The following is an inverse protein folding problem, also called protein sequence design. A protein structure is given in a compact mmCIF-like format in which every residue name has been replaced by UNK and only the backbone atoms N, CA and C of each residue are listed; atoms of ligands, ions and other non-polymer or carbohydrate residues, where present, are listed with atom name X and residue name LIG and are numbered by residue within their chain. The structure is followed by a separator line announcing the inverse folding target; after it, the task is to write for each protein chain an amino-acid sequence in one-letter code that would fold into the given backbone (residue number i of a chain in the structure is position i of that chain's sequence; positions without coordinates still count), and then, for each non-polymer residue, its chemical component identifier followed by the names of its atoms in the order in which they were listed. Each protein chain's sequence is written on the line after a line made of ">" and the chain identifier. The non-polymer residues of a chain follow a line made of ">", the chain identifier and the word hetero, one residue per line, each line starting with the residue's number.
data_IF_688790366476
#
_entry.id   IF_688790366476
#
_cell.length_a   1.000
_cell.length_b   1.000
_cell.length_c   1.000
_cell.angle_alpha   90.00
_cell.angle_beta   90.00
_cell.angle_gamma   90.00
#
_symmetry.space_group_name_H-M   'P 1'
#
loop_
_entity.id
_entity.type
_entity.pdbx_description
1 polymer ?
#
# COMPACT_ATOMS: atom_id res chain seq x y z
N UNK A 1 37.65 18.69 -52.66
CA UNK A 1 36.59 18.61 -51.25
C UNK A 1 35.36 19.62 -51.23
N UNK A 2 34.34 18.64 -51.51
CA UNK A 2 32.95 19.02 -51.58
C UNK A 2 31.88 17.73 -51.54
N UNK A 3 32.53 16.31 -51.60
CA UNK A 3 31.42 15.53 -51.68
C UNK A 3 31.76 14.89 -50.16
N UNK A 4 32.53 15.19 -49.11
CA UNK A 4 32.79 14.55 -48.07
C UNK A 4 31.35 15.14 -47.06
N UNK A 5 30.86 16.86 -47.16
CA UNK A 5 29.47 17.22 -46.74
C UNK A 5 28.26 17.02 -47.05
N UNK A 6 28.52 16.18 -47.95
CA UNK A 6 26.75 16.11 -48.00
C UNK A 6 26.55 14.32 -47.65
N UNK A 7 27.17 13.88 -47.16
CA UNK A 7 27.03 12.23 -45.95
C UNK A 7 26.61 12.66 -44.66
N UNK A 8 26.90 13.96 -44.39
CA UNK A 8 27.22 14.36 -42.62
C UNK A 8 25.43 14.84 -42.59
N UNK A 9 24.99 15.05 -43.65
CA UNK A 9 23.53 15.98 -43.74
C UNK A 9 22.33 14.71 -43.85
N UNK A 10 22.97 13.54 -44.42
CA UNK A 10 21.75 12.22 -44.23
C UNK A 10 21.96 11.35 -43.02
N UNK A 11 23.18 11.84 -42.41
CA UNK A 11 23.04 10.76 -40.44
C UNK A 11 22.45 11.64 -39.67
N UNK A 12 22.09 12.56 -39.96
CA UNK A 12 21.18 13.87 -38.43
C UNK A 12 19.96 13.62 -38.45
N UNK A 13 19.60 12.88 -39.67
CA UNK A 13 18.06 13.03 -39.52
C UNK A 13 17.08 11.46 -38.66
N UNK A 14 18.13 10.61 -38.49
CA UNK A 14 17.57 9.19 -38.14
C UNK A 14 17.60 9.36 -36.53
N UNK A 15 18.33 10.50 -35.79
CA UNK A 15 17.80 10.42 -34.48
C UNK A 15 16.38 11.58 -34.26
N UNK A 16 15.65 11.56 -34.90
CA UNK A 16 14.26 11.43 -33.53
C UNK A 16 14.27 10.80 -32.56
N UNK A 17 14.69 10.76 -31.75
CA UNK A 17 14.63 10.28 -30.29
C UNK A 17 12.36 10.69 -30.82
N UNK A 18 12.08 9.50 -31.09
CA UNK A 18 11.01 8.75 -30.59
C UNK A 18 10.71 9.00 -28.70
N UNK A 19 10.74 10.40 -28.74
CA UNK A 19 9.49 11.07 -27.65
C UNK A 19 8.27 10.39 -28.69
N UNK A 20 8.18 9.15 -27.68
CA UNK A 20 6.90 8.56 -27.93
C UNK A 20 6.12 9.76 -27.55
N UNK A 21 5.27 10.21 -28.50
CA UNK A 21 3.99 10.98 -27.81
C UNK A 21 3.60 9.81 -26.85
N UNK A 22 3.87 10.56 -24.97
CA UNK A 22 2.71 10.35 -24.39
C UNK A 22 1.84 11.09 -25.33
N UNK A 23 0.98 10.45 -25.92
CA UNK A 23 -0.12 10.04 -25.98
C UNK A 23 -0.38 10.02 -24.43
N UNK A 24 -0.60 10.98 -23.70
CA UNK A 24 -2.27 10.99 -22.44
C UNK A 24 -3.48 9.45 -23.44
N UNK A 25 -2.71 7.98 -23.65
CA UNK A 25 -3.47 7.20 -23.22
C UNK A 25 -3.81 7.64 -21.95
N UNK A 26 -4.71 8.11 -21.67
CA UNK A 26 -5.52 8.02 -20.04
C UNK A 26 -5.61 6.55 -20.27
N UNK A 27 -4.82 6.24 -19.36
CA UNK A 27 -5.34 4.80 -19.10
C UNK A 27 -6.56 5.10 -18.12
N UNK A 28 -7.83 5.55 -19.39
CA UNK A 28 -9.17 5.70 -18.74
C UNK A 28 -9.05 3.80 -19.15
N UNK A 29 -8.94 3.21 -17.71
CA UNK A 29 -9.53 2.15 -17.36
C UNK A 29 -10.80 2.17 -17.89
N UNK A 30 -11.11 1.40 -19.04
CA UNK A 30 -12.76 1.12 -19.31
C UNK A 30 -13.73 0.69 -17.78
N UNK A 31 -14.44 2.05 -17.56
CA UNK A 31 -15.31 1.45 -16.36
C UNK A 31 -16.05 -0.09 -16.74
N UNK A 32 -15.25 -1.00 -16.79
CA UNK A 32 -15.75 -2.55 -16.44
C UNK A 32 -16.01 -3.07 -15.15
N UNK A 33 -16.31 -2.09 -14.15
CA UNK A 33 -16.77 -2.68 -12.83
C UNK A 33 -18.25 -3.04 -12.85
N UNK A 34 -18.38 -3.97 -14.03
CA UNK A 34 -19.36 -4.66 -14.09
C UNK A 34 -20.29 -5.58 -12.47
N UNK A 35 -19.37 -5.16 -11.15
CA UNK A 35 -19.81 -5.30 -9.74
C UNK A 35 -19.22 -4.66 -9.35
N UNK A 36 -19.90 -4.30 -8.06
CA UNK A 36 -19.18 -3.60 -6.87
C UNK A 36 -18.45 -4.54 -6.28
N UNK A 37 -17.59 -4.38 -5.44
CA UNK A 37 -16.93 -4.90 -4.49
C UNK A 37 -16.60 -4.14 -3.20
N UNK A 38 -16.12 -5.21 -1.84
CA UNK A 38 -15.82 -4.98 -0.87
C UNK A 38 -14.63 -4.71 -1.10
N UNK A 39 -13.40 -4.18 -1.00
CA UNK A 39 -12.20 -3.69 -0.95
C UNK A 39 -11.76 -3.54 0.50
N UNK A 40 -10.98 -4.00 1.46
CA UNK A 40 -10.45 -4.13 2.79
C UNK A 40 -9.19 -3.52 2.53
N UNK A 41 -8.54 -2.19 3.40
CA UNK A 41 -7.33 -2.61 3.76
C UNK A 41 -6.39 -2.20 4.99
N UNK A 42 -5.54 -3.25 4.90
CA UNK A 42 -4.76 -3.13 6.17
C UNK A 42 -3.37 -2.75 6.73
N UNK A 43 -3.40 -1.63 7.61
CA UNK A 43 -2.02 -1.89 8.24
C UNK A 43 -2.16 -2.13 9.77
N UNK A 44 -1.20 -3.24 10.30
CA UNK A 44 -1.08 -3.43 11.31
C UNK A 44 0.46 -2.33 12.31
N UNK A 45 0.72 -1.84 11.69
CA UNK A 45 2.31 -1.07 12.13
C UNK A 45 2.09 0.14 11.10
N UNK A 46 3.49 1.06 11.20
CA UNK A 46 3.55 1.91 10.46
C UNK A 46 2.92 3.34 10.35
N UNK A 47 3.34 4.90 10.54
CA UNK A 47 2.93 5.94 10.50
C UNK A 47 2.24 6.03 9.12
N UNK A 48 2.08 7.19 9.10
CA UNK A 48 1.10 8.07 8.03
C UNK A 48 1.66 7.59 6.77
N UNK A 49 3.19 7.28 6.71
CA UNK A 49 4.14 7.03 5.60
C UNK A 49 3.38 5.49 4.97
N UNK A 50 2.45 4.73 5.67
CA UNK A 50 1.84 3.57 5.25
C UNK A 50 0.23 3.35 4.95
N UNK A 51 -0.35 4.36 5.46
CA UNK A 51 -1.41 4.98 5.47
C UNK A 51 -2.19 5.94 4.73
N UNK A 52 -1.81 7.03 4.45
CA UNK A 52 -2.34 8.14 4.00
C UNK A 52 -2.54 7.87 2.54
N UNK A 53 -1.43 7.60 1.59
CA UNK A 53 -1.39 7.30 0.40
C UNK A 53 -2.05 5.83 -0.37
N UNK A 54 -2.34 5.26 0.22
CA UNK A 54 -3.30 3.70 0.41
C UNK A 54 -4.62 4.44 0.40
N UNK A 55 -5.05 5.40 1.90
CA UNK A 55 -6.42 5.27 1.81
C UNK A 55 -6.75 6.89 0.62
N UNK A 56 -6.23 7.54 -0.50
CA UNK A 56 -5.99 7.74 -1.27
C UNK A 56 -6.41 7.20 -2.48
N UNK A 57 -5.71 5.99 -2.62
CA UNK A 57 -6.53 5.04 -3.56
C UNK A 57 -7.79 4.35 -3.27
N UNK A 58 -8.49 4.24 -1.73
CA UNK A 58 -9.39 3.42 -1.79
C UNK A 58 -10.22 4.98 -1.92
N UNK A 59 -10.27 6.27 -1.49
CA UNK A 59 -11.31 7.00 -2.04
C UNK A 59 -11.63 7.13 -3.52
N UNK A 60 -10.73 7.12 -4.58
CA UNK A 60 -10.67 6.72 -5.86
C UNK A 60 -11.35 5.10 -6.01
N UNK A 61 -10.82 4.23 -5.13
CA UNK A 61 -11.97 2.82 -5.78
C UNK A 61 -13.35 3.17 -5.25
N UNK A 62 -13.89 3.87 -4.41
CA UNK A 62 -14.79 4.40 -3.80
C UNK A 62 -15.32 5.03 -5.26
N UNK A 63 -15.01 6.45 -5.38
CA UNK A 63 -15.47 6.67 -6.62
C UNK A 63 -15.95 6.20 -7.98
N UNK A 64 -15.03 5.10 -8.47
CA UNK A 64 -15.38 4.26 -9.21
C UNK A 64 -16.56 3.09 -8.67
N UNK A 65 -17.30 3.15 -7.73
CA UNK A 65 -18.56 2.19 -7.10
C UNK A 65 -18.32 0.78 -6.18
N UNK A 66 -16.60 0.65 -5.56
CA UNK A 66 -16.86 0.16 -4.80
C UNK A 66 -17.03 0.50 -3.45
N UNK A 67 -16.88 -0.80 -2.39
CA UNK A 67 -17.04 -0.22 -1.15
C UNK A 67 -15.75 -0.56 -0.62
N UNK A 68 -14.90 0.46 -0.01
CA UNK A 68 -14.09 0.40 0.35
C UNK A 68 -13.88 0.46 2.06
N UNK A 69 -12.94 -0.26 2.66
CA UNK A 69 -13.13 -0.44 4.22
C UNK A 69 -11.12 -0.48 4.33
N UNK A 70 -10.99 0.93 5.80
CA UNK A 70 -9.83 1.31 6.22
C UNK A 70 -9.89 0.40 7.51
N UNK A 71 -9.50 -1.27 7.64
CA UNK A 71 -9.48 -1.57 8.71
C UNK A 71 -8.16 -1.33 9.42
N UNK A 72 -8.58 -1.14 10.97
CA UNK A 72 -6.80 -0.93 11.84
C UNK A 72 -7.30 -0.90 13.22
N UNK A 73 -5.84 -0.11 13.89
CA UNK A 73 -5.86 0.15 15.26
C UNK A 73 -5.94 1.11 15.67
N UNK A 74 -6.89 1.35 17.27
CA UNK A 74 -7.16 2.76 17.84
C UNK A 74 -6.34 3.94 16.83
N UNK A 75 -4.77 3.78 17.86
CA UNK A 75 -3.99 4.91 17.55
C UNK A 75 -3.71 5.45 15.86
N UNK A 76 -4.11 4.60 14.76
CA UNK A 76 -3.99 4.53 13.46
C UNK A 76 -5.24 5.50 12.88
N UNK A 77 -6.40 5.46 13.33
CA UNK A 77 -8.07 5.82 13.29
C UNK A 77 -8.13 7.47 12.95
N UNK A 78 -7.26 8.10 13.74
CA UNK A 78 -6.92 9.56 13.11
C UNK A 78 -6.25 9.54 11.89
N UNK A 79 -5.60 8.60 11.02
CA UNK A 79 -5.56 8.80 9.07
C UNK A 79 -6.67 8.89 8.43
N UNK A 80 -7.55 8.11 8.86
CA UNK A 80 -9.41 8.60 7.74
C UNK A 80 -9.32 10.35 7.68
N UNK A 81 -9.15 10.92 8.06
CA UNK A 81 -9.42 12.92 8.24
C UNK A 81 -9.79 12.98 6.89
N UNK A 82 -8.62 12.58 5.94
CA UNK A 82 -8.52 12.86 4.42
C UNK A 82 -9.57 12.18 3.70
N UNK A 83 -9.54 10.86 4.13
CA UNK A 83 -10.84 9.99 3.35
C UNK A 83 -11.85 9.78 3.84
N UNK A 84 -12.95 10.53 4.11
CA UNK A 84 -14.20 10.62 4.58
C UNK A 84 -15.08 9.81 4.08
N UNK A 85 -14.90 8.98 3.20
CA UNK A 85 -15.65 7.97 1.65
C UNK A 85 -15.42 6.50 2.49
N UNK A 86 -14.20 6.27 3.22
CA UNK A 86 -13.97 4.86 3.36
C UNK A 86 -14.48 4.67 4.56
N UNK A 87 -14.55 3.70 4.65
CA UNK A 87 -15.64 2.65 5.95
C UNK A 87 -14.29 2.40 6.92
N UNK A 88 -14.56 3.22 8.26
CA UNK A 88 -13.68 3.12 9.02
C UNK A 88 -13.74 1.71 9.86
N UNK A 89 -13.06 0.98 10.07
CA UNK A 89 -13.30 -0.50 11.30
C UNK A 89 -11.95 -0.20 12.39
N UNK A 90 -12.55 -0.17 13.64
CA UNK A 90 -11.02 -0.34 14.56
C UNK A 90 -11.43 -1.57 15.20
N UNK A 91 -10.06 -2.44 14.66
CA UNK A 91 -10.52 -3.83 15.34
C UNK A 91 -9.40 -4.47 16.48
N UNK A 92 -8.92 -2.85 17.40
CA UNK A 92 -7.49 -3.02 18.37
C UNK A 92 -7.24 -2.10 18.94
N UNK A 93 -6.96 -2.08 20.66
CA UNK A 93 -6.25 -1.45 20.37
C UNK A 93 -5.44 -1.24 20.11
N UNK A 94 -4.31 0.00 20.69
CA UNK A 94 -3.06 0.34 20.77
C UNK A 94 -1.66 -1.02 20.47
N UNK A 95 -0.89 -0.66 19.70
CA UNK A 95 -0.17 -2.07 19.66
C UNK A 95 1.00 -2.21 21.27
N UNK A 96 1.62 -0.75 21.10
CA UNK A 96 2.53 -0.28 21.99
C UNK A 96 1.81 1.21 22.77
N UNK A 97 2.39 0.91 24.14
CA UNK A 97 1.68 2.64 24.44
C UNK A 97 2.76 3.54 23.69
N UNK A 98 2.10 4.80 23.98
CA UNK A 98 3.09 6.09 23.54
C UNK A 98 4.53 6.53 24.01
N UNK A 99 4.38 5.77 25.43
CA UNK A 99 5.89 5.74 25.93
C UNK A 99 6.61 4.72 25.21
N UNK A 100 6.11 3.38 25.43
CA UNK A 100 6.86 2.01 24.31
C UNK A 100 7.34 2.59 22.79
N UNK A 101 6.39 3.26 22.26
CA UNK A 101 6.69 3.97 20.94
C UNK A 101 7.79 5.10 20.93
N UNK A 102 7.69 5.93 21.94
CA UNK A 102 8.73 6.81 22.00
C UNK A 102 10.19 6.31 22.30
N UNK A 103 10.11 4.96 23.35
CA UNK A 103 11.28 4.30 23.33
C UNK A 103 12.17 3.63 21.84
N UNK A 104 11.27 2.97 21.35
CA UNK A 104 11.08 2.10 20.32
C UNK A 104 11.97 3.24 19.12
N UNK A 105 11.36 4.38 18.95
CA UNK A 105 11.62 5.06 18.18
C UNK A 105 13.02 6.16 18.34
N UNK A 106 13.07 5.89 19.96
CA UNK A 106 15.02 6.86 19.98
C UNK A 106 16.28 5.24 20.03
N UNK A 107 15.58 3.88 20.31
CA UNK A 107 16.26 2.99 20.05
C UNK A 107 16.74 2.46 18.64
N UNK A 108 15.87 2.54 17.79
CA UNK A 108 15.69 2.58 16.06
C UNK A 108 16.66 3.67 15.58
N UNK A 109 16.78 4.60 16.28
CA UNK A 109 17.16 6.05 15.55
C UNK A 109 19.16 5.40 15.53
N UNK A 110 19.54 4.65 16.57
CA UNK A 110 20.64 4.37 16.84
C UNK A 110 21.38 3.24 16.14
N UNK A 111 20.34 2.44 15.58
CA UNK A 111 20.36 1.24 14.91
C UNK A 111 20.78 1.48 13.16
N UNK A 112 21.68 0.21 12.54
CA UNK A 112 21.75 0.13 11.58
C UNK A 112 20.07 0.19 10.71
N UNK A 113 20.05 0.23 9.36
CA UNK A 113 18.88 -0.39 9.11
C UNK A 113 18.87 -1.63 8.80
N UNK A 114 19.65 -2.37 8.52
CA UNK A 114 19.50 -3.88 8.94
C UNK A 114 18.82 -4.66 9.88
N UNK A 115 19.50 -3.75 11.47
CA UNK A 115 19.44 -4.05 12.63
C UNK A 115 17.96 -3.35 13.04
N UNK A 116 17.57 -2.20 12.61
CA UNK A 116 15.90 -1.93 12.58
C UNK A 116 15.05 -2.69 12.01
N UNK A 117 15.19 -2.98 10.65
CA UNK A 117 14.37 -4.51 10.20
C UNK A 117 14.56 -5.67 10.89
N UNK A 118 15.28 -5.94 11.16
CA UNK A 118 15.50 -7.39 12.35
C UNK A 118 14.44 -6.91 13.58
N UNK A 119 14.77 -5.78 14.06
CA UNK A 119 14.11 -5.45 15.70
C UNK A 119 12.35 -5.47 14.99
N UNK A 120 12.22 -4.65 14.19
CA UNK A 120 10.66 -4.32 13.57
C UNK A 120 10.13 -5.69 13.26
N UNK A 121 10.77 -6.54 12.64
CA UNK A 121 10.10 -7.74 12.03
C UNK A 121 10.24 -8.71 13.50
N UNK A 122 11.00 -8.76 14.66
CA UNK A 122 10.52 -9.58 15.93
C UNK A 122 9.72 -9.04 16.97
N UNK A 123 9.61 -7.62 16.60
CA UNK A 123 8.92 -6.87 17.92
C UNK A 123 7.39 -7.14 17.47
N UNK A 124 7.08 -7.02 15.86
CA UNK A 124 6.22 -7.02 15.71
C UNK A 124 5.28 -8.32 15.08
N UNK A 125 6.29 -9.40 14.69
CA UNK A 125 5.92 -10.71 14.52
C UNK A 125 5.09 -11.27 15.70
N UNK A 126 5.86 -11.37 16.94
CA UNK A 126 5.60 -12.22 18.12
C UNK A 126 4.22 -11.25 18.28
N UNK A 127 3.55 -10.47 17.96
CA UNK A 127 2.73 -9.76 18.76
C UNK A 127 1.78 -9.30 18.10
N UNK A 128 1.65 -10.00 16.50
CA UNK A 128 0.55 -10.02 15.31
C UNK A 128 -0.20 -11.28 15.55
N UNK A 129 -0.25 -12.59 16.79
CA UNK A 129 -1.15 -13.51 16.57
C UNK A 129 -2.49 -13.15 16.52
N UNK A 130 -2.85 -11.94 17.24
CA UNK A 130 -4.31 -12.16 17.51
C UNK A 130 -5.20 -11.30 15.87
N UNK A 131 -4.08 -10.68 14.93
CA UNK A 131 -3.93 -10.47 14.36
C UNK A 131 -5.17 -10.58 13.17
N UNK A 132 -4.36 -12.31 12.70
CA UNK A 132 -4.51 -13.40 11.94
C UNK A 132 -6.12 -13.54 11.59
N UNK A 133 -6.19 -14.04 13.23
CA UNK A 133 -8.11 -14.39 13.55
C UNK A 133 -8.81 -13.22 13.38
N UNK A 134 -8.76 -12.25 13.94
CA UNK A 134 -9.72 -11.03 13.45
C UNK A 134 -9.49 -10.66 11.96
N UNK A 135 -8.87 -10.52 11.27
CA UNK A 135 -8.49 -10.61 10.08
C UNK A 135 -9.84 -11.93 9.00
N UNK A 136 -9.47 -13.15 9.44
CA UNK A 136 -10.63 -14.25 9.02
C UNK A 136 -11.95 -13.58 9.11
N UNK A 137 -12.08 -13.14 10.29
CA UNK A 137 -13.64 -12.46 10.90
C UNK A 137 -14.25 -11.67 10.30
N UNK A 138 -13.60 -10.51 10.07
CA UNK A 138 -13.34 -9.17 9.26
C UNK A 138 -13.99 -9.74 7.87
N UNK A 139 -13.20 -10.21 6.91
CA UNK A 139 -13.22 -10.80 5.56
C UNK A 139 -14.70 -11.48 5.55
N UNK A 140 -14.91 -12.79 6.55
CA UNK A 140 -16.41 -13.40 6.42
C UNK A 140 -17.25 -12.19 6.65
N UNK A 141 -17.44 -11.30 7.73
CA UNK A 141 -18.42 -10.50 8.08
C UNK A 141 -18.70 -9.43 7.06
N UNK A 142 -17.81 -8.96 6.97
CA UNK A 142 -18.08 -7.78 5.38
C UNK A 142 -18.12 -8.32 3.46
N UNK A 143 -17.55 -9.37 3.78
CA UNK A 143 -17.50 -10.68 2.53
C UNK A 143 -16.39 -9.83 1.33
N UNK A 144 -15.24 -9.61 2.02
CA UNK A 144 -14.21 -8.93 1.13
C UNK A 144 -13.75 -9.62 -0.05
N UNK A 145 -14.22 -8.56 -0.47
CA UNK A 145 -13.58 -9.12 -2.28
C UNK A 145 -11.70 -9.07 -2.63
N UNK A 146 -11.29 -8.23 -2.07
CA UNK A 146 -10.04 -8.06 -2.51
C UNK A 146 -9.40 -7.38 -0.65
N UNK A 147 -8.21 -7.84 -0.93
CA UNK A 147 -7.43 -7.36 0.77
C UNK A 147 -6.48 -6.83 0.23
N UNK A 148 -5.73 -5.51 0.60
CA UNK A 148 -4.52 -4.24 0.26
C UNK A 148 -3.83 -4.72 1.81
N UNK A 149 -2.73 -5.41 1.95
CA UNK A 149 -2.31 -5.28 3.09
C UNK A 149 -0.97 -4.74 2.90
N UNK A 150 -0.64 -3.78 4.54
CA UNK A 150 0.71 -3.53 4.04
C UNK A 150 1.89 -4.30 4.65
N UNK A 151 2.74 -4.38 4.18
CA UNK A 151 3.61 -5.69 4.06
C UNK A 151 4.47 -5.82 5.87
N UNK A 152 3.99 -4.92 6.59
CA UNK A 152 4.26 -5.34 7.92
C UNK A 152 3.09 -5.71 8.47
N UNK A 153 2.16 -6.17 7.80
CA UNK A 153 0.59 -6.48 8.23
C UNK A 153 0.79 -7.82 8.02
N UNK A 154 1.71 -9.05 7.84
CA UNK A 154 1.64 -10.36 7.65
C UNK A 154 0.33 -11.46 7.67
N UNK A 155 -0.09 -10.85 8.51
CA UNK A 155 -1.20 -11.31 8.93
C UNK A 155 -2.46 -11.00 8.34
N UNK A 156 -2.70 -10.20 7.88
CA UNK A 156 -3.41 -9.94 6.99
C UNK A 156 -3.63 -10.52 5.62
N UNK A 157 -2.58 -10.42 5.08
CA UNK A 157 -1.93 -11.53 3.58
C UNK A 157 -2.55 -13.15 4.13
N UNK A 158 -1.55 -13.55 5.60
CA UNK A 158 -2.01 -15.19 5.63
C UNK A 158 -3.70 -15.08 6.04
N UNK A 159 -4.43 -14.40 6.59
CA UNK A 159 -5.66 -14.59 6.44
C UNK A 159 -6.63 -14.33 5.18
N UNK A 160 -5.78 -13.63 4.22
CA UNK A 160 -6.44 -13.38 2.82
C UNK A 160 -5.98 -14.93 2.05
N UNK A 161 -4.93 -15.66 2.24
CA UNK A 161 -4.30 -16.87 1.84
C UNK A 161 -5.86 -17.81 2.17
N UNK A 162 -5.52 -17.61 3.59
CA UNK A 162 -6.69 -18.67 3.81
C UNK A 162 -8.21 -18.70 3.56
N UNK A 163 -8.38 -17.25 3.22
CA UNK A 163 -9.83 -16.89 3.34
C UNK A 163 -10.16 -17.27 1.56
N UNK A 164 -8.88 -17.58 0.86
CA UNK A 164 -9.00 -17.63 -0.68
C UNK A 164 -9.78 -16.42 -1.77
N UNK A 165 -9.51 -14.98 -1.16
CA UNK A 165 -9.23 -13.92 -1.83
C UNK A 165 -8.43 -13.40 -1.73
N UNK A 166 -8.22 -12.70 -3.25
CA UNK A 166 -7.56 -11.88 -3.55
C UNK A 166 -6.70 -10.88 -2.52
N UNK A 167 -5.38 -11.00 -2.86
CA UNK A 167 -4.60 -9.68 -2.30
C UNK A 167 -3.33 -9.16 -2.59
N UNK A 168 -3.18 -7.87 -2.13
CA UNK A 168 -2.31 -6.75 -2.76
C UNK A 168 -1.29 -6.46 -1.88
N UNK A 169 0.05 -6.76 -1.98
CA UNK A 169 0.71 -6.15 -0.93
C UNK A 169 1.54 -4.50 -0.97
N UNK A 170 1.07 -3.67 -0.02
CA UNK A 170 1.58 -2.54 0.08
C UNK A 170 3.24 -2.21 0.60
N UNK A 171 3.78 -1.71 -0.07
CA UNK A 171 5.31 -1.24 0.12
C UNK A 171 5.99 -0.12 0.13
N UNK A 172 6.19 0.67 1.67
CA UNK A 172 6.90 1.87 1.70
C UNK A 172 7.95 2.13 1.35
N UNK A 173 9.05 0.40 1.52
CA UNK A 173 10.23 0.71 1.57
C UNK A 173 10.69 0.36 0.42
N UNK A 174 11.78 1.13 -0.68
CA UNK A 174 12.00 0.92 -1.93
C UNK A 174 13.22 -0.02 -1.46
N UNK A 175 12.74 -0.95 -1.96
CA UNK A 175 14.21 -2.34 -1.83
C UNK A 175 14.49 -2.01 -3.32
N UNK A 176 15.66 -1.26 -3.79
CA UNK A 176 16.07 -0.96 -4.81
C UNK A 176 17.73 -1.77 -4.43
N UNK A 177 18.04 -2.93 -6.08
CA UNK A 177 19.02 -3.33 -5.72
C UNK A 177 20.02 -2.17 -5.25
#
# INVERSE_FOLDING_TARGET
>A
MKLATISLALLLTTSNFVFGSAEQTTFDLEPDFRTQKNILFSAGFGGSSHIVWVLSILEELQARGHHTIYYTREDHAKFIKNAPSVELIVGAPPLVSKDEMQAIQRGLASMSLVDQYVYLIDLFGNRGVDSYTRHLDIFSKKKVDLAICDHFDGSCAEAAIKAKIPFIVTSTFAFSP
#
